data_IF_944122010464
#
_entry.id   IF_944122010464
#
_cell.length_a   1.000
_cell.length_b   1.000
_cell.length_c   1.000
_cell.angle_alpha   90.00
_cell.angle_beta   90.00
_cell.angle_gamma   90.00
#
_symmetry.space_group_name_H-M   'P 1'
#
loop_
_entity.id
_entity.type
_entity.pdbx_description
1 polymer ?
#
# COMPACT_ATOMS: atom_id res chain seq x y z
N UNK A 1 -22.65 41.27 -9.69
CA UNK A 1 -21.73 40.59 -9.62
C UNK A 1 -20.95 40.02 -11.17
N UNK A 2 -21.89 38.62 -11.64
CA UNK A 2 -21.68 38.10 -13.01
C UNK A 2 -21.64 39.67 -13.70
N UNK A 3 -22.78 40.56 -13.76
CA UNK A 3 -22.95 41.68 -14.78
C UNK A 3 -21.77 42.81 -14.54
N UNK A 4 -21.08 42.78 -13.56
CA UNK A 4 -19.90 43.16 -13.21
C UNK A 4 -18.63 42.78 -13.76
N UNK A 5 -18.60 41.81 -14.24
CA UNK A 5 -17.60 40.72 -14.93
C UNK A 5 -16.98 40.02 -13.55
N UNK A 6 -17.49 40.08 -12.67
CA UNK A 6 -17.26 38.67 -11.46
C UNK A 6 -17.02 37.24 -11.85
N UNK A 7 -16.19 36.37 -11.78
CA UNK A 7 -16.11 35.35 -12.19
C UNK A 7 -14.96 34.68 -10.66
N UNK A 8 -14.90 33.01 -10.87
CA UNK A 8 -14.68 32.18 -9.16
C UNK A 8 -13.28 32.93 -9.38
N UNK A 9 -12.10 33.34 -10.20
CA UNK A 9 -10.86 34.13 -10.04
C UNK A 9 -10.78 35.37 -9.51
N UNK A 10 -12.04 35.82 -9.87
CA UNK A 10 -11.43 37.66 -9.59
C UNK A 10 -12.39 38.59 -8.58
N UNK A 11 -13.28 36.93 -8.55
CA UNK A 11 -14.39 37.12 -6.85
C UNK A 11 -13.18 37.44 -5.46
N UNK A 12 -11.89 36.31 -5.62
CA UNK A 12 -11.15 37.34 -4.44
C UNK A 12 -10.49 38.32 -4.01
N UNK A 13 -10.29 39.24 -5.15
CA UNK A 13 -9.53 40.07 -5.24
C UNK A 13 -10.52 41.26 -4.59
N UNK A 14 -12.03 41.09 -4.58
CA UNK A 14 -12.90 42.26 -4.43
C UNK A 14 -12.81 42.90 -3.00
N UNK A 15 -12.79 44.04 -3.52
CA UNK A 15 -12.98 45.32 -2.54
C UNK A 15 -14.30 45.34 -1.65
N UNK A 16 -14.44 45.71 -0.26
CA UNK A 16 -16.08 46.46 0.13
C UNK A 16 -16.86 47.61 -0.98
N UNK A 17 -15.69 48.43 -1.12
CA UNK A 17 -16.27 49.54 -2.32
C UNK A 17 -16.64 48.77 -3.34
N UNK A 18 -15.60 47.82 -3.95
CA UNK A 18 -16.20 47.33 -5.40
C UNK A 18 -17.65 46.27 -5.28
N UNK A 19 -17.71 45.91 -4.61
CA UNK A 19 -19.02 45.16 -3.65
C UNK A 19 -20.09 46.15 -3.76
N UNK A 20 -20.14 47.46 -3.02
CA UNK A 20 -20.50 48.56 -3.27
C UNK A 20 -21.32 49.18 -4.50
N UNK A 21 -20.14 49.53 -4.89
CA UNK A 21 -20.35 50.40 -6.28
C UNK A 21 -20.52 49.72 -7.31
N UNK A 22 -20.06 49.04 -8.30
CA UNK A 22 -20.04 47.99 -8.81
C UNK A 22 -21.17 46.29 -8.87
N UNK A 23 -20.68 45.96 -7.64
CA UNK A 23 -21.69 44.62 -7.42
C UNK A 23 -23.10 45.61 -6.92
N UNK A 24 -23.54 46.40 -6.63
CA UNK A 24 -24.39 47.00 -6.37
C UNK A 24 -25.38 46.57 -5.10
N UNK A 25 -24.41 45.93 -4.03
CA UNK A 25 -24.59 45.62 -2.79
C UNK A 25 -24.70 46.06 -1.87
N UNK A 26 -25.63 47.43 -1.56
CA UNK A 26 -26.29 48.59 -0.82
C UNK A 26 -25.82 47.77 0.86
N UNK A 27 -26.34 46.67 1.06
CA UNK A 27 -26.24 46.03 2.85
C UNK A 27 -25.01 45.68 3.01
N UNK A 28 -24.71 46.65 4.06
CA UNK A 28 -23.12 46.40 4.29
C UNK A 28 -22.81 44.98 5.10
N UNK A 29 -24.29 44.03 5.88
CA UNK A 29 -23.94 42.87 6.42
C UNK A 29 -23.90 41.98 5.11
N UNK A 30 -24.56 42.07 4.23
CA UNK A 30 -24.46 40.65 3.01
C UNK A 30 -22.92 41.10 2.62
N UNK A 31 -22.31 42.07 2.20
CA UNK A 31 -20.88 42.82 1.90
C UNK A 31 -19.92 41.99 3.17
N UNK A 32 -20.46 42.56 3.84
CA UNK A 32 -19.42 41.77 4.83
C UNK A 32 -19.45 39.93 5.05
N UNK A 33 -20.86 39.06 4.91
CA UNK A 33 -20.81 37.60 4.84
C UNK A 33 -20.43 37.42 3.62
N UNK A 34 -19.80 37.85 2.29
CA UNK A 34 -19.75 38.01 1.58
C UNK A 34 -18.00 37.54 1.30
N UNK A 35 -17.40 38.76 1.91
CA UNK A 35 -16.06 39.11 2.05
C UNK A 35 -15.29 38.13 3.28
N UNK A 36 -16.16 37.37 4.45
CA UNK A 36 -16.19 36.42 5.07
C UNK A 36 -15.95 35.04 4.54
N UNK A 37 -16.78 35.20 3.68
CA UNK A 37 -16.85 33.62 3.01
C UNK A 37 -15.90 33.74 1.80
N UNK A 38 -15.15 34.71 1.14
CA UNK A 38 -14.20 34.36 0.59
C UNK A 38 -12.93 34.28 1.43
N UNK A 39 -12.75 34.96 2.39
CA UNK A 39 -11.28 34.59 2.94
C UNK A 39 -11.81 33.45 3.71
N UNK A 40 -12.78 32.64 4.79
CA UNK A 40 -12.53 31.44 4.68
C UNK A 40 -12.77 30.08 3.36
N UNK A 41 -12.87 30.80 2.36
CA UNK A 41 -12.55 29.80 1.28
C UNK A 41 -11.39 29.74 0.94
N UNK A 42 -10.77 30.85 0.81
CA UNK A 42 -8.48 31.27 0.32
C UNK A 42 -8.35 30.53 1.64
N UNK A 43 -8.34 30.98 3.02
CA UNK A 43 -8.28 29.86 3.27
C UNK A 43 -8.50 28.57 3.74
N UNK A 44 -9.18 27.84 3.03
CA UNK A 44 -9.08 26.54 2.43
C UNK A 44 -8.44 25.92 1.29
N UNK A 45 -8.45 26.55 0.54
CA UNK A 45 -8.13 26.68 -0.63
C UNK A 45 -6.19 26.92 -0.16
N UNK A 46 -5.78 27.57 0.27
CA UNK A 46 -4.11 27.71 1.32
C UNK A 46 -3.91 26.44 1.88
N UNK A 47 -4.81 26.14 2.59
CA UNK A 47 -4.96 24.78 3.69
C UNK A 47 -4.78 23.13 2.48
N UNK A 48 -5.35 23.57 1.39
CA UNK A 48 -5.71 22.76 0.59
C UNK A 48 -3.70 21.99 -0.10
N UNK A 49 -3.52 23.74 -0.39
CA UNK A 49 -1.80 23.14 -1.25
C UNK A 49 -1.38 22.92 -0.42
N UNK A 50 -1.17 23.05 0.72
CA UNK A 50 -0.19 22.82 1.84
C UNK A 50 -0.43 21.38 2.68
N UNK A 51 -1.51 20.74 2.48
CA UNK A 51 -2.76 19.82 2.95
C UNK A 51 -1.57 18.71 2.37
N UNK A 52 -1.53 18.83 0.74
CA UNK A 52 -0.96 17.90 -0.16
C UNK A 52 0.48 17.22 0.09
N UNK A 53 1.50 18.20 0.78
CA UNK A 53 2.67 18.75 1.47
C UNK A 53 2.79 17.52 2.21
N UNK A 54 1.55 17.87 3.37
CA UNK A 54 1.41 17.74 4.62
C UNK A 54 0.84 15.95 5.15
N UNK A 55 0.18 15.43 4.24
CA UNK A 55 0.22 13.79 3.71
C UNK A 55 0.21 13.11 2.50
N UNK A 56 1.52 12.76 2.70
CA UNK A 56 2.19 11.75 1.87
C UNK A 56 1.98 10.35 2.31
N UNK A 57 0.92 9.76 1.72
CA UNK A 57 0.47 8.53 2.66
C UNK A 57 1.80 7.55 2.09
N UNK A 58 1.76 7.10 0.91
CA UNK A 58 2.83 6.11 0.32
C UNK A 58 3.30 7.03 -0.57
N UNK A 59 4.79 6.13 -0.13
CA UNK A 59 5.79 6.64 -1.14
C UNK A 59 5.96 4.79 -2.25
N UNK A 60 6.24 4.91 -3.41
CA UNK A 60 6.22 3.73 -3.77
C UNK A 60 7.97 3.75 -4.60
N UNK A 61 9.13 2.75 -4.10
CA UNK A 61 10.17 3.02 -4.46
C UNK A 61 10.05 2.01 -6.03
N UNK A 62 10.51 2.00 -6.99
CA UNK A 62 10.74 0.33 -8.14
C UNK A 62 12.00 0.95 -8.90
N UNK A 63 12.22 -0.02 -9.45
CA UNK A 63 13.32 -0.42 -10.51
C UNK A 63 12.63 0.05 -12.02
N UNK A 64 13.13 1.33 -12.49
CA UNK A 64 12.31 1.86 -13.86
C UNK A 64 12.95 1.32 -14.84
N UNK A 65 13.92 0.03 -14.89
CA UNK A 65 14.10 -0.66 -16.31
C UNK A 65 12.46 -1.36 -16.58
N UNK A 66 12.18 -2.12 -14.82
CA UNK A 66 10.88 -3.35 -15.26
C UNK A 66 10.04 -2.87 -14.27
N UNK A 67 10.40 -2.06 -13.57
CA UNK A 67 8.89 -1.80 -12.23
C UNK A 67 8.11 -0.93 -12.56
N UNK A 68 7.98 -0.15 -13.75
CA UNK A 68 7.53 1.16 -14.10
C UNK A 68 5.82 0.83 -13.95
N UNK A 69 5.49 0.07 -14.70
CA UNK A 69 3.98 -0.95 -14.61
C UNK A 69 3.03 -1.05 -13.72
N UNK A 70 4.39 -2.29 -12.68
CA UNK A 70 3.44 -2.23 -11.70
C UNK A 70 3.35 -1.22 -10.48
N UNK A 71 4.41 -0.27 -10.33
CA UNK A 71 4.29 0.87 -9.90
C UNK A 71 3.73 2.08 -10.16
N UNK A 72 2.57 2.07 -11.65
CA UNK A 72 1.94 2.94 -11.96
C UNK A 72 0.57 2.05 -11.16
N UNK A 73 0.06 0.57 -11.53
CA UNK A 73 -0.68 0.02 -11.76
C UNK A 73 -0.87 0.32 -9.92
N UNK A 74 -0.37 0.06 -9.15
CA UNK A 74 -0.42 0.25 -7.45
C UNK A 74 -0.84 1.69 -7.32
N UNK A 75 -0.68 2.35 -8.00
CA UNK A 75 -0.39 4.03 -7.57
C UNK A 75 -1.86 3.70 -7.86
N UNK A 76 -2.80 3.59 -9.35
CA UNK A 76 -3.75 4.21 -9.20
C UNK A 76 -4.62 3.45 -8.33
N UNK A 77 -4.51 1.89 -8.31
CA UNK A 77 -5.50 0.97 -7.25
C UNK A 77 -5.71 2.02 -6.03
N UNK A 78 -3.83 2.19 -5.10
CA UNK A 78 -4.37 3.34 -4.08
C UNK A 78 -4.90 4.11 -3.90
N UNK A 79 -5.12 5.00 -5.11
CA UNK A 79 -5.40 6.06 -5.41
C UNK A 79 -6.91 6.02 -5.21
N UNK A 80 -7.70 4.94 -5.88
CA UNK A 80 -8.57 4.80 -6.02
C UNK A 80 -9.56 4.19 -4.40
N UNK A 81 -8.50 4.43 -3.67
CA UNK A 81 -8.84 3.41 -2.25
C UNK A 81 -8.88 5.09 -0.93
N UNK A 82 -8.40 6.02 -1.86
CA UNK A 82 -8.08 7.09 -0.99
C UNK A 82 -6.89 7.47 -0.38
N UNK A 83 -5.83 6.58 -0.81
CA UNK A 83 -4.25 6.78 -0.09
C UNK A 83 -3.91 8.02 -1.27
N UNK A 84 -2.55 9.00 -1.01
CA UNK A 84 -1.73 9.38 -1.62
C UNK A 84 -0.60 8.96 -1.50
N UNK A 85 -0.49 9.15 -2.76
CA UNK A 85 0.75 8.14 -3.46
C UNK A 85 1.50 8.56 -4.35
N UNK A 86 3.09 8.55 -3.84
CA UNK A 86 4.00 9.01 -4.85
C UNK A 86 5.09 8.53 -5.29
N UNK A 87 5.27 8.36 -6.51
CA UNK A 87 6.30 7.43 -7.21
C UNK A 87 7.12 8.44 -7.90
N UNK A 88 8.41 8.08 -8.10
CA UNK A 88 9.38 8.38 -8.69
C UNK A 88 9.15 8.78 -10.53
N UNK A 89 8.81 9.97 -11.07
CA UNK A 89 8.60 10.04 -12.42
C UNK A 89 9.59 10.65 -13.17
N UNK A 90 10.17 10.54 -14.12
CA UNK A 90 11.84 10.89 -14.95
C UNK A 90 11.99 12.12 -14.97
N UNK A 91 10.61 13.03 -14.52
CA UNK A 91 11.00 14.94 -14.69
C UNK A 91 12.18 14.93 -14.00
N UNK A 92 12.76 14.32 -12.61
CA UNK A 92 13.64 15.22 -11.83
C UNK A 92 15.05 15.42 -12.56
N UNK A 93 15.36 16.36 -13.37
CA UNK A 93 16.29 16.66 -14.07
C UNK A 93 17.56 17.04 -12.81
N UNK A 94 18.74 16.86 -13.08
CA UNK A 94 20.06 17.26 -11.62
C UNK A 94 20.00 18.04 -11.08
N UNK A 95 20.30 17.75 -9.78
CA UNK A 95 21.31 18.77 -9.16
C UNK A 95 20.66 19.43 -7.93
N UNK A 96 19.12 19.61 -7.40
CA UNK A 96 19.16 20.53 -6.21
C UNK A 96 17.38 19.05 -5.93
N UNK A 97 17.51 18.56 -6.28
CA UNK A 97 16.03 17.39 -5.73
C UNK A 97 15.98 16.06 -4.93
N UNK A 98 17.77 15.99 -4.66
CA UNK A 98 17.87 14.85 -3.85
C UNK A 98 17.19 15.03 -2.38
N UNK A 99 17.65 15.91 -1.93
CA UNK A 99 16.78 16.55 -0.54
C UNK A 99 15.45 16.37 -0.80
N UNK A 100 14.24 17.13 -1.36
CA UNK A 100 13.28 16.51 -1.69
C UNK A 100 13.00 15.46 -1.94
N UNK A 101 13.30 14.23 -2.64
CA UNK A 101 12.98 12.88 -2.29
C UNK A 101 13.30 11.92 -1.13
N UNK A 102 14.35 12.20 -0.47
CA UNK A 102 14.69 11.87 0.54
C UNK A 102 13.58 12.50 1.46
N UNK A 103 13.25 13.81 1.15
CA UNK A 103 12.22 14.57 2.43
C UNK A 103 11.10 13.60 2.39
N UNK A 104 10.67 13.90 0.97
CA UNK A 104 9.15 12.73 0.85
C UNK A 104 9.09 11.50 1.43
N UNK A 105 10.31 10.52 1.24
CA UNK A 105 10.42 9.53 1.97
C UNK A 105 10.35 9.53 3.68
N UNK A 106 10.95 10.70 3.90
CA UNK A 106 10.48 10.73 5.89
C UNK A 106 9.89 11.12 5.92
N UNK A 107 8.36 11.90 4.89
CA UNK A 107 7.44 12.33 5.83
C UNK A 107 5.85 11.40 5.19
N UNK A 108 6.55 9.93 4.38
CA UNK A 108 5.89 9.33 4.13
C UNK A 108 5.64 8.34 5.14
N UNK A 109 4.18 8.08 5.92
CA UNK A 109 3.82 6.56 6.06
C UNK A 109 4.37 5.25 6.00
N UNK A 110 3.91 5.35 4.72
CA UNK A 110 4.11 4.41 4.26
C UNK A 110 5.49 3.86 3.02
N UNK A 111 5.87 2.86 2.65
CA UNK A 111 7.12 3.23 1.80
C UNK A 111 7.08 1.36 1.24
N UNK A 112 6.60 1.54 0.11
CA UNK A 112 6.33 0.29 -0.73
C UNK A 112 7.35 0.15 -1.64
N UNK A 113 8.34 -0.97 -1.49
CA UNK A 113 9.65 -1.58 -2.51
C UNK A 113 9.04 -2.40 -3.58
N UNK A 114 9.11 -2.11 -4.84
CA UNK A 114 8.53 -3.41 -5.98
C UNK A 114 9.81 -3.83 -6.09
N UNK A 115 9.85 -4.92 -5.92
CA UNK A 115 10.56 -5.75 -6.20
C UNK A 115 10.55 -6.47 -7.52
N UNK A 116 10.98 -6.22 -8.52
CA UNK A 116 10.83 -6.95 -9.44
C UNK A 116 12.07 -7.84 -10.16
N UNK A 117 12.33 -8.53 -10.88
CA UNK A 117 13.63 -9.97 -11.14
C UNK A 117 14.41 -8.89 -11.49
N UNK A 118 15.79 -9.04 -10.83
CA UNK A 118 16.94 -8.11 -10.66
C UNK A 118 16.92 -6.34 -10.27
N UNK A 119 15.78 -6.41 -9.21
CA UNK A 119 15.17 -4.94 -8.55
C UNK A 119 16.37 -4.70 -8.03
N UNK A 120 17.29 -5.16 -6.95
CA UNK A 120 18.28 -4.98 -6.17
C UNK A 120 19.55 -4.97 -6.77
N UNK A 121 19.62 -5.78 -8.15
CA UNK A 121 21.08 -6.29 -8.73
C UNK A 121 22.24 -5.11 -8.45
N UNK A 122 21.66 -3.79 -8.47
CA UNK A 122 22.75 -2.61 -8.77
C UNK A 122 22.74 -1.93 -7.29
N UNK A 123 22.32 -2.73 -6.18
CA UNK A 123 22.39 -1.98 -4.84
C UNK A 123 23.37 -3.41 -4.03
N UNK A 124 23.82 -4.30 -4.78
CA UNK A 124 24.41 -5.41 -4.57
C UNK A 124 26.32 -4.74 -4.46
N UNK A 125 26.43 -5.10 -2.82
CA UNK A 125 28.05 -4.08 -2.59
C UNK A 125 28.30 -2.77 -3.29
N UNK A 126 26.78 -2.13 -3.26
CA UNK A 126 27.12 -0.37 -3.08
C UNK A 126 26.81 0.41 -2.08
N UNK A 127 28.54 0.40 -1.29
CA UNK A 127 28.87 0.57 -0.25
C UNK A 127 28.87 2.15 -0.16
N UNK A 128 28.92 2.88 -1.40
CA UNK A 128 29.08 4.42 -1.51
C UNK A 128 27.65 4.89 -2.03
N UNK A 129 27.05 4.21 -1.80
CA UNK A 129 24.95 4.61 -1.71
C UNK A 129 24.82 5.55 -3.25
N UNK A 130 25.54 4.83 -4.66
CA UNK A 130 25.14 5.23 -5.52
C UNK A 130 23.79 5.26 -6.39
N UNK A 131 23.15 3.77 -5.82
CA UNK A 131 21.72 3.54 -6.43
C UNK A 131 20.81 4.61 -5.69
N UNK A 132 19.81 4.96 -6.79
CA UNK A 132 19.23 5.58 -5.84
C UNK A 132 18.40 5.08 -4.96
N UNK A 133 17.99 3.36 -5.44
CA UNK A 133 17.09 3.02 -4.41
C UNK A 133 17.59 2.00 -2.95
N UNK A 134 18.84 1.98 -3.66
CA UNK A 134 19.60 1.47 -2.45
C UNK A 134 19.62 3.24 -1.07
N UNK A 135 19.71 4.18 -1.61
CA UNK A 135 19.60 5.71 -1.05
C UNK A 135 17.96 5.44 -0.39
N UNK A 136 16.51 5.36 -0.97
CA UNK A 136 15.59 5.52 -1.15
C UNK A 136 15.40 4.29 0.40
N UNK A 137 16.02 3.25 0.06
CA UNK A 137 15.80 2.27 1.12
C UNK A 137 16.57 2.70 2.68
N UNK A 138 17.61 3.06 2.29
CA UNK A 138 18.25 3.46 4.06
C UNK A 138 17.20 4.51 4.26
N UNK A 139 16.64 5.55 3.56
CA UNK A 139 16.01 6.40 4.05
C UNK A 139 14.98 6.03 4.74
N UNK A 140 14.15 5.30 4.22
CA UNK A 140 12.92 4.57 4.78
C UNK A 140 13.15 3.87 5.95
N UNK A 141 14.28 3.03 6.10
CA UNK A 141 14.89 2.17 7.38
C UNK A 141 15.11 3.01 8.63
N UNK A 142 15.40 4.53 7.92
CA UNK A 142 16.12 5.56 8.83
C UNK A 142 14.81 6.47 9.32
N UNK A 143 13.42 6.26 8.43
CA UNK A 143 12.38 7.10 9.05
C UNK A 143 12.03 6.56 9.66
N UNK A 144 11.70 5.56 10.40
CA UNK A 144 10.88 4.21 10.81
C UNK A 144 9.29 3.94 10.24
N UNK A 145 9.35 4.26 8.65
CA UNK A 145 8.33 4.09 8.04
C UNK A 145 7.45 2.76 7.97
N UNK A 146 6.34 2.88 7.35
CA UNK A 146 6.16 0.89 7.22
C UNK A 146 6.38 0.57 5.74
N UNK A 147 7.72 -0.22 6.07
CA UNK A 147 8.19 -1.09 4.63
C UNK A 147 7.44 -2.00 4.33
N UNK A 148 6.92 -1.97 3.12
CA UNK A 148 5.87 -3.46 2.44
C UNK A 148 6.54 -3.25 0.87
N UNK A 149 7.10 -4.44 0.90
CA UNK A 149 7.95 -5.22 0.10
C UNK A 149 7.02 -5.75 -0.91
N UNK A 150 6.88 -5.16 -2.12
CA UNK A 150 5.72 -6.34 -3.15
C UNK A 150 6.50 -7.26 -4.15
N UNK A 151 6.26 -8.41 -4.06
CA UNK A 151 7.18 -9.36 -4.64
C UNK A 151 7.04 -9.91 -5.77
N UNK A 152 7.39 -9.49 -6.74
CA UNK A 152 7.10 -9.95 -8.28
C UNK A 152 8.15 -10.23 -9.19
N UNK A 153 8.17 -12.09 -9.37
CA UNK A 153 8.80 -12.91 -9.66
C UNK A 153 10.55 -12.55 -9.05
N UNK A 154 10.54 -12.09 -7.75
CA UNK A 154 11.68 -11.72 -7.56
C UNK A 154 12.65 -12.78 -6.63
N UNK A 155 13.75 -13.07 -6.35
CA UNK A 155 14.36 -13.58 -5.34
C UNK A 155 15.58 -12.94 -4.57
N UNK A 156 15.40 -12.94 -3.35
CA UNK A 156 16.13 -12.41 -2.21
C UNK A 156 17.80 -12.98 -2.45
N UNK A 157 18.68 -12.06 -3.18
CA UNK A 157 19.43 -12.03 -2.58
C UNK A 157 20.33 -12.41 -1.26
N UNK A 158 21.54 -13.36 -1.26
CA UNK A 158 22.17 -13.37 -0.08
C UNK A 158 22.56 -12.24 0.56
N UNK A 159 21.84 -12.26 2.08
CA UNK A 159 21.99 -10.85 2.86
C UNK A 159 23.52 -10.27 2.99
N UNK A 160 24.88 -10.73 2.75
CA UNK A 160 26.26 -10.39 2.75
C UNK A 160 26.14 -9.90 1.79
N UNK A 161 25.84 -10.05 0.50
CA UNK A 161 25.79 -9.34 -1.01
C UNK A 161 24.92 -7.81 -1.02
N UNK A 162 24.21 -7.64 0.22
CA UNK A 162 23.75 -6.46 0.25
C UNK A 162 24.73 -5.49 1.50
N UNK A 163 24.58 -4.18 1.02
CA UNK A 163 24.93 -3.04 2.39
C UNK A 163 24.40 -3.47 3.44
N UNK A 164 25.42 -3.08 4.76
CA UNK A 164 25.10 -3.28 5.78
C UNK A 164 23.73 -2.58 6.57
N UNK A 165 23.52 -1.54 5.95
CA UNK A 165 22.87 -0.64 5.92
C UNK A 165 21.06 -0.72 5.69
N UNK A 166 21.56 -1.61 4.56
CA UNK A 166 19.77 -1.88 3.68
C UNK A 166 19.65 -3.90 4.11
N UNK A 167 20.37 -4.13 4.47
CA UNK A 167 20.17 -5.75 4.90
C UNK A 167 19.24 -6.25 5.53
N UNK A 168 18.48 -5.05 6.47
CA UNK A 168 17.28 -5.35 6.58
C UNK A 168 15.49 -5.34 6.29
N UNK A 169 15.95 -4.91 5.02
CA UNK A 169 14.99 -4.87 4.48
C UNK A 169 14.49 -6.34 3.95
N UNK A 170 15.16 -7.33 3.87
CA UNK A 170 15.12 -8.85 3.73
C UNK A 170 14.31 -9.56 5.22
N UNK A 171 13.87 -8.70 6.25
CA UNK A 171 13.20 -9.20 7.27
C UNK A 171 11.91 -8.68 7.33
N UNK A 172 11.60 -7.65 6.25
CA UNK A 172 9.88 -7.51 6.43
C UNK A 172 8.95 -8.07 5.72
N UNK A 173 7.60 -8.55 5.86
CA UNK A 173 6.46 -9.26 5.68
C UNK A 173 6.38 -8.11 4.26
N UNK A 174 6.64 -9.21 3.06
CA UNK A 174 6.10 -8.61 1.90
C UNK A 174 4.64 -9.47 1.57
N UNK A 175 4.01 -8.40 0.17
CA UNK A 175 3.28 -8.94 -0.38
C UNK A 175 3.54 -9.78 -1.81
N UNK A 176 3.33 -10.77 -2.40
CA UNK A 176 3.82 -11.47 -3.20
C UNK A 176 2.79 -11.16 -4.23
N UNK A 177 3.25 -10.55 -5.06
CA UNK A 177 2.01 -10.47 -6.60
C UNK A 177 2.29 -11.23 -7.38
N UNK A 178 0.78 -11.37 -7.71
CA UNK A 178 -0.15 -12.18 -8.81
C UNK A 178 -0.94 -11.91 -9.59
N UNK A 179 -0.32 -11.87 -10.74
CA UNK A 179 -1.01 -11.11 -12.06
C UNK A 179 -2.55 -11.35 -12.30
N UNK A 180 -2.81 -12.37 -12.10
CA UNK A 180 -3.51 -13.21 -12.13
C UNK A 180 -5.41 -12.97 -11.26
N UNK A 181 -4.52 -12.40 -9.96
CA UNK A 181 -5.23 -12.52 -8.51
C UNK A 181 -4.64 -10.60 -8.03
N UNK A 182 -5.21 -9.63 -8.88
CA UNK A 182 -4.57 -8.48 -8.71
C UNK A 182 -5.27 -7.67 -7.66
N UNK A 183 -6.61 -7.63 -7.15
CA UNK A 183 -7.68 -7.32 -6.75
C UNK A 183 -7.23 -7.61 -5.14
N UNK A 184 -7.04 -9.30 -4.63
CA UNK A 184 -6.49 -10.00 -3.89
C UNK A 184 -5.22 -9.21 -3.13
N UNK A 185 -4.50 -9.37 -3.84
CA UNK A 185 -2.87 -8.72 -3.99
C UNK A 185 -2.92 -7.70 -3.45
N UNK A 186 -3.64 -6.05 -3.33
CA UNK A 186 -4.53 -4.81 -3.37
C UNK A 186 -5.10 -4.93 -2.24
N UNK A 187 -5.85 -5.34 -1.90
CA UNK A 187 -6.76 -5.77 -0.44
C UNK A 187 -5.63 -6.11 0.47
N UNK A 188 -4.92 -7.42 0.12
CA UNK A 188 -3.71 -7.83 1.21
C UNK A 188 -3.12 -6.29 1.49
N UNK A 189 -2.34 -5.49 0.57
CA UNK A 189 -1.34 -4.37 0.50
C UNK A 189 -2.46 -3.62 1.55
N UNK A 190 -3.59 -3.17 0.86
CA UNK A 190 -4.31 -2.31 1.79
C UNK A 190 -4.34 -2.62 3.43
N UNK A 191 -4.68 -3.92 3.79
CA UNK A 191 -4.32 -4.53 5.00
C UNK A 191 -3.45 -3.99 5.78
N UNK A 192 -2.14 -4.42 5.11
CA UNK A 192 -0.72 -4.09 5.44
C UNK A 192 -0.71 -2.11 5.76
N UNK A 193 -1.48 -1.14 4.96
CA UNK A 193 -0.97 0.18 4.78
C UNK A 193 -1.98 0.50 6.14
N UNK A 194 -3.15 0.38 6.05
CA UNK A 194 -4.24 0.78 7.28
C UNK A 194 -3.80 -0.23 9.13
N UNK A 195 -2.86 -0.90 9.05
CA UNK A 195 -2.50 -1.04 10.48
C UNK A 195 -3.76 -2.29 11.09
N UNK A 196 -4.69 -2.82 9.89
CA UNK A 196 -5.16 -3.76 10.13
C UNK A 196 -4.50 -4.89 10.49
N UNK A 197 -3.42 -4.73 11.22
CA UNK A 197 -2.37 -5.71 12.15
C UNK A 197 -3.07 -7.10 12.95
N UNK A 198 -2.77 -7.98 12.78
CA UNK A 198 -3.67 -9.13 13.20
C UNK A 198 -3.95 -8.98 15.00
N UNK A 199 -4.57 -7.86 15.33
CA UNK A 199 -5.07 -7.88 16.60
C UNK A 199 -6.60 -8.27 16.48
N UNK A 200 -6.91 -8.35 15.45
CA UNK A 200 -8.43 -8.52 15.65
C UNK A 200 -9.10 -10.19 15.36
N UNK A 201 -7.31 -10.81 15.55
CA UNK A 201 -7.50 -12.37 14.74
C UNK A 201 -7.25 -13.34 16.26
N UNK A 202 -6.79 -12.31 17.26
CA UNK A 202 -6.25 -12.60 18.69
C UNK A 202 -7.26 -12.56 20.11
N UNK A 203 -8.01 -11.84 19.71
CA UNK A 203 -9.51 -11.38 19.91
C UNK A 203 -11.02 -12.01 19.75
N UNK A 204 -10.88 -13.04 19.06
CA UNK A 204 -12.06 -14.14 18.75
C UNK A 204 -11.91 -15.41 19.56
N UNK A 205 -11.63 -15.51 20.99
CA UNK A 205 -11.41 -16.71 21.35
C UNK A 205 -13.43 -17.22 21.78
N UNK A 206 -13.67 -18.84 21.10
CA UNK A 206 -14.83 -19.11 21.31
C UNK A 206 -15.80 -19.03 22.11
N UNK A 207 -16.07 -17.76 22.88
CA UNK A 207 -17.41 -17.69 23.87
C UNK A 207 -18.35 -17.63 23.08
N UNK A 208 -19.12 -18.42 22.59
CA UNK A 208 -20.97 -18.29 22.86
C UNK A 208 -21.07 -19.68 23.09
N UNK A 209 -21.62 -19.67 24.20
CA UNK A 209 -22.85 -20.63 25.37
C UNK A 209 -23.45 -20.85 23.93
N UNK A 210 -23.88 -22.36 24.18
CA UNK A 210 -24.60 -23.51 23.72
C UNK A 210 -26.40 -22.76 23.74
N UNK A 211 -26.78 -23.01 22.57
CA UNK A 211 -28.39 -22.92 22.34
C UNK A 211 -28.59 -23.99 21.31
N UNK A 212 -29.54 -24.64 21.24
CA UNK A 212 -29.62 -26.02 21.09
C UNK A 212 -30.03 -25.34 19.46
N UNK A 213 -30.09 -26.39 18.83
CA UNK A 213 -31.09 -26.69 17.71
C UNK A 213 -30.12 -28.25 16.91
N UNK A 214 -31.19 -28.94 16.88
CA UNK A 214 -31.20 -30.89 16.96
C UNK A 214 -30.94 -30.89 15.45
N UNK A 215 -30.07 -32.10 15.14
CA UNK A 215 -29.26 -32.46 13.98
C UNK A 215 -29.64 -34.01 14.37
N UNK A 216 -30.58 -34.36 13.25
CA UNK A 216 -31.10 -36.27 13.54
C UNK A 216 -29.98 -37.19 12.92
N UNK A 217 -30.37 -38.13 13.75
CA UNK A 217 -28.46 -38.95 13.78
C UNK A 217 -28.59 -40.06 13.09
N UNK A 218 -27.36 -40.48 13.13
CA UNK A 218 -27.55 -42.08 12.89
C UNK A 218 -25.89 -42.82 13.60
N UNK A 219 -26.05 -43.68 14.37
CA UNK A 219 -25.27 -43.96 15.53
C UNK A 219 -24.09 -44.88 15.08
N UNK A 220 -22.90 -44.47 16.57
CA UNK A 220 -21.85 -44.90 16.86
C UNK A 220 -21.66 -46.25 17.22
N UNK A 221 -20.34 -47.07 16.60
CA UNK A 221 -19.83 -47.82 17.22
C UNK A 221 -17.96 -47.84 16.42
N UNK A 222 -16.47 -47.97 17.49
CA UNK A 222 -16.41 -48.00 18.78
C UNK A 222 -14.91 -48.26 18.22
N UNK A 223 -14.26 -47.88 19.25
CA UNK A 223 -12.72 -47.97 19.06
C UNK A 223 -11.48 -48.74 19.02
N UNK A 224 -10.45 -49.06 18.67
CA UNK A 224 -9.62 -49.53 18.54
C UNK A 224 -8.65 -49.61 17.57
N UNK A 225 -7.60 -49.97 17.87
CA UNK A 225 -6.06 -49.89 16.89
C UNK A 225 -6.55 -51.23 15.95
N UNK A 226 -5.63 -51.32 14.80
CA UNK A 226 -5.84 -52.41 14.03
C UNK A 226 -4.35 -53.29 14.44
N UNK A 227 -4.27 -54.41 14.80
CA UNK A 227 -3.36 -55.62 15.17
C UNK A 227 -2.83 -56.01 14.03
N UNK A 228 -1.66 -55.90 13.86
CA UNK A 228 -1.51 -56.95 11.68
C UNK A 228 -1.04 -58.36 12.65
N UNK A 229 -2.02 -58.94 12.38
CA UNK A 229 -0.97 -60.53 12.49
C UNK A 229 -1.17 -61.17 10.52
N UNK A 230 0.18 -61.77 10.36
CA UNK A 230 0.44 -62.19 9.31
C UNK A 230 0.16 -63.89 9.25
N UNK A 231 -0.75 -63.58 8.21
CA UNK A 231 -1.24 -65.44 7.80
C UNK A 231 -1.14 -65.34 6.54
N UNK A 232 -0.27 -66.93 6.57
CA UNK A 232 0.58 -67.74 5.66
C UNK A 232 -0.84 -68.10 4.59
N UNK A 233 -0.36 -68.22 3.14
CA UNK A 233 -1.39 -68.81 1.79
C UNK A 233 -1.14 -69.96 1.68
N UNK A 234 -1.99 -71.30 1.92
CA UNK A 234 -1.54 -72.94 1.51
C UNK A 234 -1.73 -72.68 0.37
N UNK A 235 -0.87 -73.63 -0.29
CA UNK A 235 -1.01 -74.32 -1.69
C UNK A 235 -2.06 -74.61 -1.87
N UNK A 236 -2.46 -74.92 -3.50
CA UNK A 236 -3.19 -76.09 -3.89
C UNK A 236 -2.85 -75.89 -5.41
N UNK A 237 -2.39 -77.69 -5.38
CA UNK A 237 -2.32 -77.97 -6.52
C UNK A 237 -3.30 -78.17 -8.16
N UNK A 238 -2.12 -77.40 -9.08
CA UNK A 238 -2.63 -77.97 -10.34
C UNK A 238 -2.88 -79.47 -10.28
N UNK A 239 -4.08 -79.74 -11.43
CA UNK A 239 -3.52 -81.04 -12.26
C UNK A 239 -4.12 -80.73 -13.43
N UNK A 240 -3.06 -81.49 -13.76
CA UNK A 240 -2.17 -82.23 -15.22
C UNK A 240 -3.66 -82.71 -16.17
N UNK A 241 -4.35 -82.29 -17.34
CA UNK A 241 -4.04 -83.57 -18.61
C UNK A 241 -3.80 -83.12 -20.08
N UNK A 242 -2.61 -83.64 -20.73
CA UNK A 242 -2.19 -83.49 -21.84
C UNK A 242 -3.39 -84.60 -22.82
N UNK A 243 -3.73 -83.80 -23.97
CA UNK A 243 -3.47 -84.63 -25.09
C UNK A 243 -4.51 -83.66 -26.14
#
# INVERSE_FOLDING_TARGET
MLNAGVDKESIRGLSDEQLEVECRIANSIHRLRILNAIRAYDNLLSKGDESLEKNLDVFVSYRRSNGSQLASLLKVHLQVRGFTVFIDVERLEAGKFDNNLLRSIRQAKHFLLVLTPNALERCKHDNEQKDWVHREIVAALQSQCNIVPIIDNFEWPEPEELPEDMRAVCHFNGVRWIHDYQDACVEKLESFLRGKSNLANRMEGPLRSRGDVQTPGTAAIGRGPPNYQRMHSSESRGSDKAD
#
